data_IF_443868169062
#
_entry.id   IF_443868169062
#
_cell.length_a   1.000
_cell.length_b   1.000
_cell.length_c   1.000
_cell.angle_alpha   90.00
_cell.angle_beta   90.00
_cell.angle_gamma   90.00
#
_symmetry.space_group_name_H-M   'P 1'
#
loop_
_entity.id
_entity.type
_entity.pdbx_description
1 polymer ?
#
# COMPACT_ATOMS: atom_id res chain seq x y z
N UNK A 1 -15.27 -2.71 26.44
CA UNK A 1 -15.30 -1.34 25.55
C UNK A 1 -15.62 -1.95 24.31
N UNK A 2 -14.62 -2.50 23.45
CA UNK A 2 -14.89 -3.33 22.33
C UNK A 2 -15.78 -3.62 21.84
N UNK A 3 -16.49 -4.99 23.23
CA UNK A 3 -17.33 -5.81 22.69
C UNK A 3 -18.94 -4.97 22.59
N UNK A 4 -18.70 -3.68 23.44
CA UNK A 4 -20.07 -2.62 23.29
C UNK A 4 -20.35 -2.40 22.44
N UNK A 5 -19.31 -1.56 21.83
CA UNK A 5 -19.37 -0.95 20.33
C UNK A 5 -19.51 -1.72 19.18
N UNK A 6 -19.30 -2.82 19.23
CA UNK A 6 -19.74 -3.93 18.18
C UNK A 6 -21.19 -4.30 18.04
N UNK A 7 -21.63 -4.71 19.15
CA UNK A 7 -23.10 -4.87 19.53
C UNK A 7 -23.85 -3.39 19.44
N UNK A 8 -23.60 -2.36 19.56
CA UNK A 8 -23.91 -0.75 19.06
C UNK A 8 -24.17 -0.51 17.44
N UNK A 9 -22.40 -0.70 17.12
CA UNK A 9 -22.35 -0.66 15.94
C UNK A 9 -23.38 -1.29 14.89
N UNK A 10 -23.45 -2.92 15.17
CA UNK A 10 -24.05 -3.93 14.35
C UNK A 10 -25.82 -3.45 14.61
N UNK A 11 -26.07 -3.28 15.53
CA UNK A 11 -28.29 -2.57 15.68
C UNK A 11 -28.00 -0.90 15.24
N UNK A 12 -27.55 -0.65 15.37
CA UNK A 12 -27.45 0.86 14.46
C UNK A 12 -27.44 0.84 13.49
N UNK A 13 -26.35 0.28 12.91
CA UNK A 13 -26.54 -0.45 10.82
C UNK A 13 -27.97 -0.50 10.82
N UNK A 14 -27.88 -1.68 11.80
CA UNK A 14 -29.36 -2.47 10.76
C UNK A 14 -30.94 -1.49 11.52
N UNK A 15 -30.89 -0.84 12.74
CA UNK A 15 -31.73 -0.01 12.82
C UNK A 15 -31.82 1.02 11.87
N UNK A 16 -30.75 2.05 11.44
CA UNK A 16 -30.42 3.20 10.75
C UNK A 16 -31.06 2.51 9.29
N UNK A 17 -30.72 1.47 8.55
CA UNK A 17 -31.04 1.12 7.33
C UNK A 17 -32.71 1.00 7.03
N UNK A 18 -33.07 0.03 7.93
CA UNK A 18 -34.59 0.00 8.44
C UNK A 18 -34.90 1.13 8.65
N UNK A 19 -35.03 1.90 9.21
CA UNK A 19 -35.81 3.31 9.40
C UNK A 19 -35.33 4.36 7.91
N UNK A 20 -33.98 4.37 7.51
CA UNK A 20 -34.18 5.03 6.40
C UNK A 20 -34.59 4.13 5.06
N UNK A 21 -35.12 2.95 5.13
CA UNK A 21 -35.99 2.44 4.02
C UNK A 21 -37.36 2.85 4.52
N UNK A 22 -37.92 3.00 5.46
CA UNK A 22 -38.76 3.13 5.59
C UNK A 22 -39.69 4.52 5.49
N UNK A 23 -38.68 6.05 5.44
CA UNK A 23 -38.82 6.51 4.74
C UNK A 23 -38.48 7.24 3.63
N UNK A 24 -39.69 8.29 3.25
CA UNK A 24 -39.90 9.25 1.67
C UNK A 24 -38.62 9.19 1.70
N UNK A 25 -37.39 9.32 0.56
CA UNK A 25 -36.53 9.91 0.35
C UNK A 25 -36.75 11.43 0.29
N UNK A 26 -35.28 11.87 0.64
CA UNK A 26 -35.83 13.73 1.11
C UNK A 26 -35.55 14.12 -0.14
N UNK A 27 -36.28 15.55 -0.94
CA UNK A 27 -35.91 16.39 -2.23
C UNK A 27 -34.69 17.08 -2.35
N UNK A 28 -34.79 16.26 -3.72
CA UNK A 28 -33.59 16.27 -4.62
C UNK A 28 -33.02 14.68 -4.55
N UNK A 29 -33.27 13.76 -3.94
CA UNK A 29 -32.63 12.66 -4.22
C UNK A 29 -33.50 11.69 -4.51
N UNK A 30 -33.19 10.49 -5.86
CA UNK A 30 -33.98 9.62 -6.28
C UNK A 30 -34.21 8.87 -4.94
N UNK A 31 -35.34 7.79 -5.09
CA UNK A 31 -35.91 6.94 -4.47
C UNK A 31 -34.82 5.61 -4.42
N UNK A 32 -33.99 5.71 -5.32
CA UNK A 32 -32.76 4.51 -5.98
C UNK A 32 -32.22 4.98 -5.01
N UNK A 33 -31.54 6.13 -5.69
CA UNK A 33 -30.45 7.11 -4.26
C UNK A 33 -30.19 6.74 -2.90
N UNK A 34 -31.44 6.98 -2.40
CA UNK A 34 -32.09 7.19 -0.90
C UNK A 34 -31.94 5.50 -0.72
N UNK A 35 -32.48 4.62 -1.42
CA UNK A 35 -31.85 2.82 -1.20
C UNK A 35 -30.56 2.98 -0.96
N UNK A 36 -29.46 3.56 -2.41
CA UNK A 36 -28.01 3.00 -1.74
C UNK A 36 -27.61 3.67 -1.08
N UNK A 37 -28.34 4.88 -0.45
CA UNK A 37 -27.59 5.64 0.68
C UNK A 37 -28.23 4.74 1.97
N UNK A 38 -29.03 3.86 2.47
CA UNK A 38 -29.50 3.07 3.41
C UNK A 38 -28.21 2.02 3.40
N UNK A 39 -28.09 1.23 2.66
CA UNK A 39 -27.01 0.23 2.10
C UNK A 39 -26.16 0.76 2.74
N UNK A 40 -25.46 1.88 2.13
CA UNK A 40 -24.23 2.75 2.51
C UNK A 40 -24.17 3.06 3.89
N UNK A 41 -25.29 3.50 4.72
CA UNK A 41 -25.05 3.55 6.39
C UNK A 41 -24.96 2.48 6.76
N UNK A 42 -25.14 1.26 6.57
CA UNK A 42 -25.38 0.31 6.89
C UNK A 42 -23.91 -0.81 7.11
N UNK A 43 -23.11 -0.34 5.60
CA UNK A 43 -22.28 -0.83 5.55
C UNK A 43 -21.25 0.09 6.66
N UNK A 44 -20.99 1.18 6.24
CA UNK A 44 -20.41 2.09 7.23
C UNK A 44 -20.59 2.07 8.71
N UNK A 45 -21.49 1.41 9.11
CA UNK A 45 -21.51 1.81 10.54
C UNK A 45 -21.03 0.61 10.99
N UNK A 46 -21.11 -0.41 10.08
CA UNK A 46 -20.36 -2.20 10.41
C UNK A 46 -18.86 -2.28 10.20
N UNK A 47 -18.53 -1.44 9.72
CA UNK A 47 -17.16 -0.96 8.87
C UNK A 47 -16.35 -0.28 10.22
N UNK A 48 -17.05 1.00 10.58
CA UNK A 48 -15.95 1.69 11.36
C UNK A 48 -15.99 0.76 12.83
N UNK A 49 -17.44 -0.10 13.35
CA UNK A 49 -17.50 -0.50 14.00
C UNK A 49 -16.72 -1.92 14.45
N UNK A 50 -16.15 -2.58 13.47
CA UNK A 50 -16.25 -3.83 13.57
C UNK A 50 -17.05 -4.65 13.84
N UNK A 51 -17.98 -4.58 13.52
CA UNK A 51 -19.68 -5.36 14.34
C UNK A 51 -19.65 -6.60 13.16
N UNK A 52 -19.10 -6.79 12.33
CA UNK A 52 -19.09 -7.92 11.42
C UNK A 52 -17.78 -7.67 11.03
N UNK A 53 -16.86 -8.66 10.19
CA UNK A 53 -16.25 -8.99 9.07
C UNK A 53 -15.67 -8.09 8.34
N UNK A 54 -14.92 -7.29 7.73
CA UNK A 54 -15.36 -6.33 7.03
C UNK A 54 -15.26 -7.22 5.12
N UNK A 55 -14.93 -8.62 5.27
CA UNK A 55 -15.06 -9.27 4.51
C UNK A 55 -16.35 -9.59 3.66
N UNK A 56 -16.89 -10.15 5.05
CA UNK A 56 -18.47 -10.39 4.86
C UNK A 56 -19.29 -9.20 4.63
N UNK A 57 -18.96 -7.87 5.17
CA UNK A 57 -19.90 -6.60 5.23
C UNK A 57 -19.48 -6.15 3.48
N UNK A 58 -18.48 -6.40 3.53
CA UNK A 58 -18.12 -5.91 1.61
C UNK A 58 -19.24 -6.50 0.98
N UNK A 59 -19.48 -8.26 1.23
CA UNK A 59 -20.58 -9.05 0.51
C UNK A 59 -22.43 -8.51 0.27
N UNK A 60 -22.31 -7.20 1.21
CA UNK A 60 -23.53 -6.87 1.44
C UNK A 60 -24.22 -6.25 0.30
N UNK A 61 -23.61 -5.30 -0.12
CA UNK A 61 -24.03 -5.20 -1.72
C UNK A 61 -24.99 -6.14 -2.60
N UNK A 62 -24.10 -7.44 -2.66
CA UNK A 62 -24.33 -8.52 -3.14
C UNK A 62 -25.80 -9.23 -3.43
N UNK A 63 -26.34 -8.85 -1.62
CA UNK A 63 -27.65 -9.58 -1.21
C UNK A 63 -28.26 -8.18 -1.14
N UNK A 64 -28.09 -6.71 -0.80
CA UNK A 64 -29.01 -5.76 -0.69
C UNK A 64 -29.41 -5.44 -1.93
N UNK A 65 -29.03 -5.15 -3.08
CA UNK A 65 -28.96 -3.95 -4.16
C UNK A 65 -30.14 -5.16 -5.17
N UNK A 66 -29.88 -5.75 -5.19
CA UNK A 66 -30.65 -6.84 -6.05
C UNK A 66 -32.20 -7.23 -5.49
N UNK A 67 -32.50 -7.28 -3.73
CA UNK A 67 -33.13 -7.83 -2.54
C UNK A 67 -34.28 -5.93 -3.07
N UNK A 68 -33.41 -4.54 -3.28
CA UNK A 68 -34.33 -3.60 -3.31
C UNK A 68 -34.30 -3.21 -4.71
N UNK A 69 -33.91 -3.98 -5.57
CA UNK A 69 -34.71 -3.61 -6.85
C UNK A 69 -33.96 -2.71 -7.62
N UNK A 70 -32.35 -2.31 -6.95
CA UNK A 70 -31.78 -1.33 -7.35
C UNK A 70 -30.68 -2.12 -9.02
N UNK A 71 -30.57 -3.10 -8.82
CA UNK A 71 -29.23 -3.42 -10.06
C UNK A 71 -29.94 -5.19 -10.28
N UNK A 72 -29.64 -5.79 -11.48
CA UNK A 72 -29.47 -6.75 -11.51
C UNK A 72 -28.38 -7.95 -10.66
N UNK A 73 -28.86 -8.94 -10.22
CA UNK A 73 -27.71 -10.42 -9.33
C UNK A 73 -26.24 -10.06 -10.86
N UNK A 74 -26.53 -10.52 -11.71
CA UNK A 74 -25.72 -10.26 -12.70
C UNK A 74 -25.02 -9.25 -12.76
N UNK A 75 -25.46 -8.02 -12.66
CA UNK A 75 -24.10 -6.97 -12.97
C UNK A 75 -23.82 -6.45 -11.54
N UNK A 76 -24.17 -6.98 -10.55
CA UNK A 76 -23.48 -6.82 -9.57
C UNK A 76 -22.52 -7.78 -9.54
N UNK A 77 -22.75 -9.25 -9.87
CA UNK A 77 -21.98 -10.16 -9.95
C UNK A 77 -20.24 -9.57 -10.35
N UNK A 78 -20.45 -9.26 -11.79
CA UNK A 78 -19.60 -8.54 -12.66
C UNK A 78 -18.91 -7.63 -12.13
N UNK A 79 -19.51 -6.78 -11.47
CA UNK A 79 -18.54 -5.86 -10.42
C UNK A 79 -17.20 -6.39 -9.47
N UNK A 80 -17.96 -7.70 -8.77
CA UNK A 80 -16.96 -8.61 -8.00
C UNK A 80 -15.93 -9.17 -8.51
N UNK A 81 -16.06 -9.35 -9.96
CA UNK A 81 -14.91 -10.34 -10.82
C UNK A 81 -14.46 -9.46 -12.00
N UNK A 82 -14.36 -8.14 -11.69
CA UNK A 82 -13.99 -7.40 -12.72
C UNK A 82 -12.17 -7.65 -13.04
N UNK A 83 -12.02 -7.32 -14.33
CA UNK A 83 -10.71 -7.36 -14.69
C UNK A 83 -9.72 -6.66 -13.88
N UNK A 84 -9.68 -5.54 -12.89
CA UNK A 84 -9.06 -4.67 -11.90
C UNK A 84 -9.01 -5.62 -10.35
N UNK A 85 -9.94 -6.57 -10.27
CA UNK A 85 -9.76 -7.58 -9.51
C UNK A 85 -8.34 -8.17 -9.50
N UNK A 86 -8.29 -9.00 -10.85
CA UNK A 86 -7.53 -9.85 -11.44
C UNK A 86 -6.38 -9.21 -10.93
N UNK A 87 -5.80 -7.72 -11.47
CA UNK A 87 -5.00 -7.39 -11.74
C UNK A 87 -4.59 -6.67 -10.17
N UNK A 88 -5.61 -6.89 -9.28
CA UNK A 88 -4.93 -6.46 -7.98
C UNK A 88 -4.73 -7.80 -6.81
N UNK A 89 -5.29 -9.28 -7.32
CA UNK A 89 -5.01 -10.62 -6.77
C UNK A 89 -3.99 -10.99 -7.48
N UNK A 90 -3.01 -10.72 -8.85
CA UNK A 90 -2.07 -11.22 -9.28
C UNK A 90 -0.72 -10.46 -9.19
N UNK A 91 -1.23 -9.05 -8.67
CA UNK A 91 -0.32 -7.77 -7.79
C UNK A 91 0.04 -8.76 -6.33
N UNK A 92 -0.88 -8.66 -5.89
CA UNK A 92 -0.70 -9.14 -4.75
C UNK A 92 -0.22 -10.78 -3.95
N UNK A 93 -0.33 -11.37 -4.99
CA UNK A 93 0.18 -12.58 -5.17
C UNK A 93 1.84 -12.88 -5.63
N UNK A 94 2.03 -11.81 -6.25
CA UNK A 94 3.56 -11.54 -6.80
C UNK A 94 4.26 -10.75 -5.91
N UNK A 95 3.73 -9.81 -4.98
CA UNK A 95 3.77 -9.41 -3.97
C UNK A 95 4.18 -10.13 -2.87
N UNK A 96 2.91 -11.18 -2.33
CA UNK A 96 3.15 -12.12 -1.00
C UNK A 96 4.81 -13.18 -1.43
N UNK A 97 5.28 -13.19 -2.71
CA UNK A 97 6.22 -14.34 -3.02
C UNK A 97 7.20 -13.06 -2.61
N UNK A 98 7.17 -12.01 -3.52
CA UNK A 98 8.65 -11.03 -2.46
C UNK A 98 8.61 -10.97 -1.44
N UNK A 99 7.88 -11.40 -0.58
CA UNK A 99 7.86 -11.37 1.02
C UNK A 99 8.57 -12.74 1.38
N UNK A 100 7.42 -13.73 0.83
CA UNK A 100 7.99 -14.80 1.33
C UNK A 100 9.30 -15.56 1.75
N UNK A 101 9.91 -14.99 0.22
CA UNK A 101 11.39 -14.84 -0.47
C UNK A 101 11.90 -13.80 0.36
N UNK A 102 11.53 -12.57 1.18
CA UNK A 102 12.90 -11.65 1.86
C UNK A 102 12.97 -11.04 1.12
N UNK A 103 12.92 -10.59 -0.24
CA UNK A 103 13.71 -10.03 -1.57
C UNK A 103 13.46 -8.46 -1.03
N UNK A 104 12.71 -8.12 -0.64
CA UNK A 104 12.86 -6.59 0.23
C UNK A 104 13.54 -6.49 1.06
N UNK A 105 13.89 -7.44 2.28
CA UNK A 105 15.18 -7.37 3.00
C UNK A 105 16.22 -7.04 2.38
N UNK A 106 16.43 -8.12 1.31
CA UNK A 106 17.62 -7.85 0.87
C UNK A 106 18.18 -7.11 -0.24
N UNK A 107 17.45 -6.11 -0.68
CA UNK A 107 17.02 -4.74 -1.49
C UNK A 107 17.42 -3.44 -0.28
N UNK A 108 16.79 -3.65 0.40
CA UNK A 108 16.93 -2.79 1.79
C UNK A 108 18.63 -2.77 2.26
N UNK A 109 19.21 -4.15 2.95
CA UNK A 109 20.38 -4.15 3.32
C UNK A 109 21.24 -3.87 1.88
N UNK A 110 20.81 -3.78 0.44
CA UNK A 110 21.80 -3.54 -0.28
C UNK A 110 22.24 -1.92 -0.49
N UNK A 111 20.81 -0.76 -0.48
CA UNK A 111 20.82 -0.04 -0.42
C UNK A 111 21.20 0.95 0.87
N UNK A 112 20.67 0.21 2.09
CA UNK A 112 21.41 0.88 3.40
C UNK A 112 22.76 0.97 3.54
N UNK A 113 23.03 -0.56 3.30
CA UNK A 113 24.85 -0.74 3.86
C UNK A 113 25.76 -0.23 3.01
N UNK A 114 25.12 0.38 1.76
CA UNK A 114 25.78 1.63 0.92
C UNK A 114 25.48 3.06 1.13
N UNK A 115 24.72 3.06 1.63
CA UNK A 115 24.38 4.91 2.06
C UNK A 115 25.16 5.62 2.84
N UNK A 116 25.38 6.74 2.93
CA UNK A 116 26.60 7.69 3.83
C UNK A 116 25.78 7.25 5.29
N UNK A 117 26.69 6.97 6.27
CA UNK A 117 26.46 6.92 7.63
C UNK A 117 25.71 7.68 8.27
N UNK A 118 25.66 9.42 7.91
CA UNK A 118 24.93 10.56 8.72
C UNK A 118 23.47 10.12 8.45
N UNK A 119 22.90 10.85 10.35
CA UNK A 119 21.39 10.26 10.02
C UNK A 119 20.40 10.72 8.96
N UNK A 120 20.89 12.12 8.45
CA UNK A 120 19.59 12.34 7.12
C UNK A 120 20.32 11.52 6.20
N UNK A 121 21.30 11.24 5.44
CA UNK A 121 21.31 10.60 4.35
C UNK A 121 20.73 8.90 5.26
N UNK A 122 21.13 8.22 6.12
CA UNK A 122 20.18 7.18 6.65
C UNK A 122 19.10 7.27 5.97
N UNK A 123 18.00 7.96 6.89
CA UNK A 123 17.10 8.25 6.73
C UNK A 123 16.41 8.67 5.36
N UNK A 124 16.71 9.18 4.32
CA UNK A 124 16.51 8.78 2.62
C UNK A 124 16.99 7.96 2.23
N UNK A 125 17.74 7.45 2.75
CA UNK A 125 17.86 5.65 1.75
C UNK A 125 17.24 4.58 2.28
N UNK A 126 15.87 4.22 3.68
CA UNK A 126 15.04 4.04 4.33
C UNK A 126 14.16 4.46 3.53
N UNK A 127 13.76 5.32 3.47
CA UNK A 127 12.70 6.05 2.57
C UNK A 127 12.78 6.05 1.20
N UNK A 128 13.80 5.80 0.86
CA UNK A 128 13.80 5.59 -0.79
C UNK A 128 13.50 3.93 -1.32
N UNK A 129 14.62 3.23 -0.25
CA UNK A 129 14.37 1.56 -0.27
C UNK A 129 12.68 1.38 -0.16
N UNK A 130 12.44 1.95 0.73
CA UNK A 130 10.66 1.93 1.21
C UNK A 130 10.06 2.45 0.16
N UNK A 131 10.02 2.85 -0.30
CA UNK A 131 9.14 3.73 -1.58
C UNK A 131 9.14 2.81 -3.30
N UNK A 132 10.33 2.40 -2.79
CA UNK A 132 11.09 1.34 -4.07
C UNK A 132 10.01 -0.11 -3.68
N UNK A 133 9.75 -0.67 -2.75
CA UNK A 133 8.97 -2.20 -2.34
C UNK A 133 8.08 -1.50 -2.56
N UNK A 134 7.42 -0.67 -2.14
CA UNK A 134 5.89 -0.35 -1.82
C UNK A 134 5.50 -0.23 -3.48
N UNK A 135 6.22 0.16 -4.19
CA UNK A 135 5.66 -0.01 -5.36
C UNK A 135 5.16 -1.06 -6.27
N UNK A 136 5.60 -2.23 -5.40
CA UNK A 136 5.59 -3.63 -5.80
C UNK A 136 4.66 -4.69 -4.59
N UNK A 137 4.89 -4.17 -3.37
CA UNK A 137 4.26 -4.83 -2.35
C UNK A 137 2.98 -3.63 -1.93
N UNK A 138 1.73 -4.04 -1.24
CA UNK A 138 1.14 -2.81 -0.62
C UNK A 138 1.87 -2.30 0.61
N UNK A 139 1.19 -1.28 1.06
CA UNK A 139 2.20 -0.15 1.87
C UNK A 139 2.09 -0.80 3.07
N UNK A 140 0.78 -1.43 3.77
CA UNK A 140 1.40 -1.95 4.83
C UNK A 140 1.82 -3.12 5.15
N UNK A 141 2.00 -4.35 3.92
CA UNK A 141 3.18 -5.16 4.53
C UNK A 141 4.44 -4.70 4.40
N UNK A 142 4.51 -3.68 3.69
CA UNK A 142 6.00 -2.96 3.34
C UNK A 142 6.48 -2.20 4.57
N UNK A 143 5.01 -1.24 4.84
CA UNK A 143 5.63 -0.74 6.62
C UNK A 143 5.70 -1.84 7.85
N UNK A 144 5.24 -2.96 7.66
CA UNK A 144 5.40 -4.03 8.92
C UNK A 144 7.03 -4.82 8.49
N UNK A 145 7.24 -4.98 7.38
CA UNK A 145 8.76 -5.40 6.99
C UNK A 145 9.80 -4.49 6.68
N UNK A 146 9.32 -2.86 6.77
CA UNK A 146 10.51 -2.14 6.78
C UNK A 146 11.01 -1.85 8.09
N UNK A 147 10.05 -1.39 8.87
CA UNK A 147 10.01 -1.05 10.04
C UNK A 147 11.42 -1.64 11.03
N UNK A 148 11.57 -3.31 11.32
CA UNK A 148 12.85 -4.33 11.77
C UNK A 148 14.13 -3.39 11.28
N UNK A 149 14.02 -3.06 10.08
CA UNK A 149 15.55 -2.85 9.32
C UNK A 149 15.81 -0.91 9.41
N UNK A 150 14.40 -0.46 9.96
CA UNK A 150 14.55 0.69 10.35
C UNK A 150 15.23 0.88 11.42
N UNK A 151 14.27 0.06 12.37
CA UNK A 151 15.04 -0.11 13.57
C UNK A 151 16.26 -0.64 14.12
N UNK A 152 16.75 -1.26 13.47
CA UNK A 152 18.30 -1.98 13.29
C UNK A 152 18.97 -0.82 13.15
N UNK A 153 18.68 -0.21 11.76
CA UNK A 153 19.81 0.88 11.59
C UNK A 153 19.91 2.47 12.33
N UNK A 154 18.57 2.83 13.16
CA UNK A 154 18.29 3.53 14.28
C UNK A 154 19.48 3.16 15.27
N UNK A 155 19.34 1.88 16.08
CA UNK A 155 20.21 1.42 16.87
C UNK A 155 21.81 1.27 16.97
N UNK A 156 22.32 1.08 15.56
CA UNK A 156 23.74 1.79 15.09
C UNK A 156 23.57 3.33 15.03
N UNK A 157 22.67 3.73 15.36
CA UNK A 157 22.92 5.25 15.15
C UNK A 157 23.06 5.85 16.75
N UNK A 158 21.99 5.55 17.45
CA UNK A 158 21.67 5.95 18.29
C UNK A 158 22.10 5.40 19.70
N UNK A 159 22.81 5.76 20.82
CA UNK A 159 22.96 4.72 21.88
C UNK A 159 22.31 4.25 22.18
N UNK A 160 22.29 3.49 23.39
CA UNK A 160 21.09 2.57 24.50
C UNK A 160 20.62 3.49 25.53
N UNK A 161 19.63 3.72 25.81
CA UNK A 161 18.77 4.17 26.54
C UNK A 161 19.83 4.07 28.07
N UNK A 162 19.89 5.58 28.58
CA UNK A 162 20.75 5.14 29.77
C UNK A 162 21.86 5.86 29.92
N UNK A 163 22.70 5.85 28.30
CA UNK A 163 24.13 6.72 28.43
C UNK A 163 23.96 8.49 28.57
N UNK A 164 24.66 8.76 29.47
CA UNK A 164 24.18 10.05 29.62
C UNK A 164 25.08 11.00 28.85
N UNK A 165 24.23 11.60 28.23
CA UNK A 165 24.14 12.38 26.93
C UNK A 165 23.61 13.79 27.37
N UNK A 166 24.09 14.92 27.05
CA UNK A 166 23.80 16.04 26.88
C UNK A 166 22.03 16.22 26.11
N UNK A 167 20.79 17.10 27.23
CA UNK A 167 19.59 17.16 27.02
C UNK A 167 19.54 17.22 25.51
N UNK A 168 20.30 18.43 25.13
CA UNK A 168 20.19 18.76 23.47
C UNK A 168 20.49 17.53 22.59
N UNK A 169 21.46 17.02 22.66
CA UNK A 169 21.89 15.64 21.67
C UNK A 169 20.53 14.48 22.40
N UNK A 170 19.95 14.22 22.92
CA UNK A 170 18.78 13.21 23.60
C UNK A 170 17.68 13.67 22.80
N UNK A 171 17.56 15.17 22.41
CA UNK A 171 16.12 15.76 21.79
C UNK A 171 16.52 15.49 20.40
N UNK A 172 17.90 15.28 19.28
CA UNK A 172 18.23 14.85 18.34
C UNK A 172 18.33 13.47 17.85
N UNK A 173 18.28 12.65 19.03
CA UNK A 173 18.36 11.77 18.90
C UNK A 173 17.22 11.22 18.77
N UNK A 174 15.76 11.36 19.85
CA UNK A 174 14.82 11.18 20.14
C UNK A 174 13.75 11.75 18.45
N UNK A 175 14.29 12.98 18.24
CA UNK A 175 13.81 13.58 16.89
C UNK A 175 13.88 12.59 15.61
N UNK A 176 15.08 11.96 15.73
CA UNK A 176 15.55 10.77 14.66
C UNK A 176 14.68 9.74 14.84
N UNK A 177 14.73 8.92 15.64
CA UNK A 177 14.04 8.17 15.87
C UNK A 177 12.68 8.14 15.71
N UNK A 178 11.64 8.92 15.80
CA UNK A 178 10.43 9.49 15.37
C UNK A 178 10.53 9.42 14.09
N UNK A 179 11.40 10.49 13.69
CA UNK A 179 11.63 10.47 11.88
C UNK A 179 11.77 9.39 11.36
N UNK A 180 12.66 8.52 12.17
CA UNK A 180 12.71 6.89 10.82
C UNK A 180 11.35 6.45 11.05
N UNK A 181 10.60 6.09 11.97
CA UNK A 181 9.70 5.49 12.23
C UNK A 181 8.26 6.03 11.35
N UNK A 182 8.25 7.42 11.51
CA UNK A 182 7.49 8.04 10.47
C UNK A 182 7.68 8.41 8.99
N UNK A 183 8.94 7.99 8.02
CA UNK A 183 9.26 7.44 7.73
C UNK A 183 9.72 6.85 6.41
N UNK A 184 9.46 5.33 7.25
CA UNK A 184 8.83 4.70 6.98
C UNK A 184 7.40 4.56 5.92
N UNK A 185 6.43 5.23 6.98
CA UNK A 185 5.07 5.03 6.80
C UNK A 185 4.76 5.99 5.41
N UNK A 186 5.88 7.08 5.69
CA UNK A 186 5.25 8.19 4.33
C UNK A 186 5.89 7.68 3.45
N UNK A 187 7.22 7.16 3.13
CA UNK A 187 7.54 6.59 2.07
C UNK A 187 7.21 5.42 1.58
N UNK A 188 6.24 4.57 2.40
CA UNK A 188 5.43 3.26 1.95
C UNK A 188 4.34 3.97 1.55
N UNK A 189 3.49 4.75 1.56
CA UNK A 189 2.56 5.42 0.99
C UNK A 189 2.93 6.43 -0.08
N UNK A 190 4.13 7.22 -0.58
CA UNK A 190 4.28 7.49 -1.21
C UNK A 190 5.05 6.36 -2.50
N UNK A 191 5.33 5.64 -2.28
CA UNK A 191 6.10 4.57 -3.06
C UNK A 191 4.31 3.77 -3.86
N UNK A 192 3.73 3.69 -2.92
CA UNK A 192 3.00 2.55 -3.21
C UNK A 192 1.54 3.33 -4.22
N UNK A 193 1.77 4.74 -4.23
CA UNK A 193 1.14 5.34 -5.26
C UNK A 193 2.35 5.25 -6.84
N UNK A 194 3.06 4.83 -7.38
CA UNK A 194 4.05 5.06 -8.18
C UNK A 194 3.41 3.81 -9.06
N UNK A 195 3.02 2.72 -8.82
CA UNK A 195 2.01 1.45 -9.78
C UNK A 195 0.78 1.76 -9.34
N UNK A 196 0.13 0.98 -10.59
CA UNK A 196 -1.70 0.44 -9.96
C UNK A 196 -1.16 -0.51 -9.21
N UNK A 197 -0.41 -1.43 -9.16
CA UNK A 197 -0.38 -2.90 -8.22
C UNK A 197 0.12 -2.32 -6.55
N UNK A 198 1.05 -1.06 -6.49
CA UNK A 198 1.13 -0.91 -5.00
C UNK A 198 0.22 -0.74 -3.72
N UNK A 199 -0.70 -0.18 -4.48
CA UNK A 199 -2.28 0.23 -3.50
C UNK A 199 -3.17 -0.56 -4.30
N UNK A 200 -4.45 -1.45 -3.63
CA UNK A 200 -5.36 -1.32 -4.35
C UNK A 200 -6.53 -0.46 -5.00
N UNK A 201 -6.56 0.48 -4.26
CA UNK A 201 -6.93 2.37 -4.08
C UNK A 201 -6.41 2.65 -5.84
N UNK A 202 -5.53 2.33 -5.97
CA UNK A 202 -4.56 3.14 -7.82
C UNK A 202 -5.02 2.18 -8.95
N UNK A 203 -5.61 0.59 -8.60
CA UNK A 203 -5.99 0.02 -8.82
C UNK A 203 -8.07 0.35 -9.91
N UNK A 204 -8.61 0.42 -8.33
CA UNK A 204 -10.09 0.39 -8.41
C UNK A 204 -10.44 2.26 -9.34
N UNK A 205 -9.31 3.23 -8.94
CA UNK A 205 -9.05 4.38 -9.39
C UNK A 205 -9.31 4.59 -11.22
N UNK A 206 -8.16 3.04 -11.34
CA UNK A 206 -8.11 2.94 -12.86
C UNK A 206 -9.50 2.17 -13.15
N UNK A 207 -10.29 1.54 -12.51
CA UNK A 207 -11.14 0.93 -12.61
C UNK A 207 -12.36 1.95 -12.92
N UNK A 208 -12.51 2.83 -12.00
CA UNK A 208 -13.40 4.11 -12.28
C UNK A 208 -13.13 4.57 -13.30
N UNK A 209 -12.25 5.08 -13.66
CA UNK A 209 -11.56 6.25 -14.84
C UNK A 209 -12.30 5.52 -16.32
N UNK A 210 -11.86 4.39 -16.27
CA UNK A 210 -11.98 2.92 -17.84
C UNK A 210 -13.85 3.05 -17.95
N UNK A 211 -14.44 2.81 -16.48
CA UNK A 211 -16.06 2.22 -16.63
C UNK A 211 -17.31 3.58 -16.71
N UNK A 212 -16.58 4.89 -15.66
CA UNK A 212 -17.11 6.18 -15.78
C UNK A 212 -16.67 7.38 -17.28
N UNK A 213 -15.69 7.34 -17.31
CA UNK A 213 -15.13 8.16 -18.16
C UNK A 213 -14.54 8.14 -19.43
N UNK A 214 -14.83 6.74 -19.80
CA UNK A 214 -14.11 5.59 -20.82
C UNK A 214 -12.54 5.97 -21.28
N UNK A 215 -11.82 6.07 -19.91
CA UNK A 215 -10.39 6.65 -19.93
C UNK A 215 -9.81 5.42 -20.00
N UNK A 216 -8.85 4.27 -20.43
CA UNK A 216 -7.91 3.48 -20.02
C UNK A 216 -6.67 4.38 -19.83
N UNK A 217 -6.31 3.61 -18.64
CA UNK A 217 -5.00 4.05 -18.14
C UNK A 217 -4.05 2.49 -18.19
N UNK A 218 -3.33 2.54 -18.75
CA UNK A 218 -2.37 1.19 -18.67
C UNK A 218 -1.61 1.21 -17.52
N UNK A 219 -0.61 -0.18 -17.32
CA UNK A 219 0.17 0.64 -16.00
C UNK A 219 1.30 1.47 -16.49
N UNK A 220 2.08 1.20 -17.88
CA UNK A 220 2.90 2.46 -17.95
C UNK A 220 2.31 3.54 -17.68
N UNK A 221 1.31 3.92 -18.47
CA UNK A 221 0.70 5.39 -18.80
C UNK A 221 0.63 5.52 -17.13
N UNK A 222 0.12 4.97 -15.96
CA UNK A 222 -0.24 4.96 -14.64
C UNK A 222 1.72 5.88 -14.22
N UNK A 223 2.33 4.88 -14.41
CA UNK A 223 3.57 4.84 -14.07
C UNK A 223 4.81 6.14 -14.57
N UNK A 224 3.88 6.71 -15.59
CA UNK A 224 4.28 7.83 -16.35
C UNK A 224 4.21 9.33 -15.19
N UNK A 225 3.46 8.87 -14.57
CA UNK A 225 2.47 10.49 -13.83
C UNK A 225 3.19 9.32 -12.27
N UNK A 226 3.20 8.37 -11.60
CA UNK A 226 3.01 7.88 -10.40
C UNK A 226 4.59 7.60 -9.85
N UNK A 227 5.27 7.49 -11.23
CA UNK A 227 6.83 7.11 -10.43
C UNK A 227 7.42 8.82 -10.76
N UNK A 228 7.44 9.71 -11.97
CA UNK A 228 8.05 10.99 -10.96
C UNK A 228 7.42 11.92 -10.26
N UNK A 229 6.17 11.37 -9.60
CA UNK A 229 5.49 11.98 -8.22
C UNK A 229 6.19 11.14 -7.26
N UNK A 230 6.46 10.30 -7.09
CA UNK A 230 7.27 9.23 -5.86
C UNK A 230 8.77 9.79 -5.75
N UNK A 231 9.35 10.29 -6.88
CA UNK A 231 10.66 10.32 -6.82
C UNK A 231 10.72 12.27 -6.42
N UNK A 232 9.67 12.95 -6.51
CA UNK A 232 9.72 14.33 -5.96
C UNK A 232 9.37 14.22 -4.90
N UNK A 233 8.41 13.54 -4.35
CA UNK A 233 7.66 13.69 -3.03
C UNK A 233 8.43 13.23 -1.91
N UNK A 234 9.06 12.08 -1.90
CA UNK A 234 9.99 11.48 -0.94
C UNK A 234 11.01 12.12 -0.58
N UNK A 235 12.00 13.21 -1.77
CA UNK A 235 12.77 13.95 -0.70
C UNK A 235 11.96 15.20 -0.57
N UNK A 236 11.08 15.73 -1.27
CA UNK A 236 10.96 16.61 0.00
C UNK A 236 9.62 15.92 1.04
N UNK A 237 9.47 14.80 1.25
CA UNK A 237 9.01 14.55 2.57
C UNK A 237 9.98 14.34 3.35
N UNK A 238 11.48 14.07 3.11
CA UNK A 238 12.35 13.53 3.64
C UNK A 238 12.94 15.19 4.04
N UNK A 239 12.79 15.70 3.49
CA UNK A 239 13.07 17.16 3.79
C UNK A 239 12.71 17.55 4.87
N UNK A 240 11.21 18.10 5.02
CA UNK A 240 10.32 17.92 5.72
C UNK A 240 10.74 17.64 7.08
N UNK A 241 10.24 16.48 6.55
CA UNK A 241 10.56 15.51 8.08
C UNK A 241 11.61 15.82 8.99
N UNK A 242 13.00 15.80 8.28
CA UNK A 242 14.05 16.16 9.01
C UNK A 242 15.14 17.51 9.08
N UNK A 243 14.51 18.17 8.28
CA UNK A 243 14.53 19.58 9.10
C UNK A 243 13.56 20.54 9.31
N UNK A 244 12.68 20.33 9.32
CA UNK A 244 11.01 21.36 9.31
C UNK A 244 10.52 20.34 10.98
N UNK A 245 9.83 18.99 10.66
CA UNK A 245 8.47 18.75 11.60
C UNK A 245 9.52 18.37 12.66
N UNK A 246 11.45 17.65 12.23
CA UNK A 246 11.73 16.76 13.34
C UNK A 246 13.39 17.04 13.44
N UNK A 247 13.21 17.88 13.53
CA UNK A 247 14.99 18.56 13.22
C UNK A 247 16.32 17.49 14.32
N UNK A 248 17.17 16.90 13.41
CA UNK A 248 18.45 16.87 14.09
C UNK A 248 19.07 16.97 13.51
N UNK A 249 20.55 17.04 14.46
CA UNK A 249 21.51 17.11 14.22
C UNK A 249 22.70 16.67 14.93
N UNK A 250 23.19 15.58 14.11
CA UNK A 250 24.49 14.55 15.04
C UNK A 250 25.61 14.19 14.25
N UNK A 251 26.81 13.93 14.74
CA UNK A 251 27.12 12.67 14.38
C UNK A 251 27.00 11.47 13.72
N UNK A 252 26.76 10.89 12.58
CA UNK A 252 26.48 9.49 12.44
C UNK A 252 27.40 8.33 12.78
N UNK A 253 26.89 7.13 12.43
CA UNK A 253 28.07 6.22 13.03
C UNK A 253 28.84 5.84 12.07
N UNK A 254 29.74 4.81 12.17
CA UNK A 254 30.18 4.18 11.52
C UNK A 254 29.63 3.01 10.30
N UNK A 255 30.27 3.07 8.67
CA UNK A 255 29.24 2.20 7.80
C UNK A 255 29.53 0.78 8.50
N UNK A 256 30.64 0.75 9.48
CA UNK A 256 30.90 -0.79 10.11
C UNK A 256 29.53 -1.36 10.63
N UNK A 257 29.60 -0.18 12.03
CA UNK A 257 28.45 -0.02 12.52
C UNK A 257 27.35 -0.56 12.23
N UNK A 258 26.76 0.26 11.38
CA UNK A 258 25.46 0.25 10.43
C UNK A 258 25.75 -1.25 9.86
N UNK A 259 26.38 -1.91 9.17
CA UNK A 259 26.07 -3.27 8.61
C UNK A 259 26.20 -4.35 9.17
N UNK A 260 26.78 -4.13 10.61
CA UNK A 260 27.04 -5.33 11.71
C UNK A 260 25.46 -5.42 12.12
N UNK A 261 24.76 -3.77 12.15
CA UNK A 261 23.60 -4.00 12.91
C UNK A 261 22.64 -4.45 11.43
N UNK A 262 22.13 -4.45 10.92
CA UNK A 262 21.53 -4.44 9.77
C UNK A 262 21.73 -6.10 9.20
N UNK A 263 22.94 -6.83 9.16
CA UNK A 263 23.72 -7.83 8.48
C UNK A 263 23.62 -7.43 6.87
N UNK A 264 24.52 -8.62 6.53
CA UNK A 264 24.52 -8.71 4.71
C UNK A 264 23.60 -9.38 4.48
N UNK A 265 23.19 -9.20 3.26
CA UNK A 265 22.65 -10.16 2.23
C UNK A 265 23.46 -11.33 2.06
N UNK A 266 23.09 -12.64 2.54
CA UNK A 266 23.51 -13.80 2.21
C UNK A 266 23.65 -13.97 0.61
N UNK A 267 24.23 -15.19 0.27
CA UNK A 267 24.61 -15.09 -1.33
C UNK A 267 22.70 -15.47 -1.76
N UNK A 268 22.38 -15.25 -2.89
CA UNK A 268 21.04 -15.03 -3.70
C UNK A 268 20.83 -16.79 -4.14
N UNK A 269 19.67 -17.00 -3.12
CA UNK A 269 19.04 -18.48 -3.49
C UNK A 269 18.68 -18.77 -4.65
N UNK A 270 18.07 -19.61 -4.85
CA UNK A 270 17.36 -20.60 -6.54
C UNK A 270 16.27 -19.25 -6.62
N UNK A 271 15.63 -20.12 -5.42
CA UNK A 271 13.80 -19.51 -4.97
C UNK A 271 13.79 -17.78 -5.42
N UNK A 272 14.79 -17.17 -4.70
CA UNK A 272 15.26 -15.51 -4.69
C UNK A 272 15.08 -15.13 -6.20
N UNK A 273 16.31 -15.64 -7.03
CA UNK A 273 15.96 -15.73 -8.57
C UNK A 273 15.25 -15.86 -9.05
N UNK A 274 14.52 -17.03 -8.99
CA UNK A 274 12.94 -17.26 -9.43
C UNK A 274 11.97 -16.35 -9.78
N UNK A 275 11.97 -16.16 -8.14
CA UNK A 275 10.98 -14.86 -8.36
C UNK A 275 11.69 -13.16 -8.98
N UNK A 276 12.83 -13.21 -8.49
CA UNK A 276 13.16 -11.62 -9.37
C UNK A 276 13.55 -12.08 -10.62
N UNK A 277 13.68 -13.26 -11.38
CA UNK A 277 13.46 -13.19 -12.84
C UNK A 277 11.85 -12.81 -13.23
N UNK A 278 10.93 -13.45 -12.57
CA UNK A 278 9.68 -13.95 -12.77
C UNK A 278 8.92 -11.80 -12.83
N UNK A 279 9.39 -11.28 -11.84
CA UNK A 279 9.08 -9.97 -11.14
C UNK A 279 9.74 -9.40 -12.44
N UNK A 280 10.79 -9.63 -12.98
CA UNK A 280 11.21 -8.49 -14.01
C UNK A 280 10.84 -8.89 -15.55
N UNK A 281 10.00 -10.51 -16.20
CA UNK A 281 9.55 -10.43 -16.96
C UNK A 281 8.19 -9.94 -16.93
N UNK A 282 7.17 -9.93 -15.72
CA UNK A 282 5.82 -9.20 -15.64
C UNK A 282 5.90 -7.45 -15.79
N UNK A 283 7.24 -7.00 -15.35
CA UNK A 283 7.77 -5.77 -14.97
C UNK A 283 7.83 -5.17 -16.48
N UNK A 284 8.66 -5.84 -17.09
CA UNK A 284 8.86 -5.35 -18.47
C UNK A 284 7.66 -6.04 -19.69
N UNK A 285 6.82 -6.95 -18.94
CA UNK A 285 5.80 -7.33 -20.09
C UNK A 285 4.36 -6.30 -19.58
N UNK A 286 4.35 -5.46 -18.60
CA UNK A 286 3.33 -4.67 -18.49
C UNK A 286 4.04 -3.06 -19.25
N UNK A 287 5.60 -2.93 -19.40
CA UNK A 287 6.54 -1.70 -19.91
C UNK A 287 5.96 -1.53 -21.31
N UNK A 288 5.98 -2.99 -21.71
CA UNK A 288 6.12 -3.06 -23.24
C UNK A 288 4.52 -3.58 -23.65
N UNK A 289 3.79 -3.77 -22.94
CA UNK A 289 2.12 -3.78 -23.65
C UNK A 289 1.65 -3.43 -24.48
N UNK A 290 1.70 -2.07 -25.06
CA UNK A 290 1.73 -1.52 -25.63
C UNK A 290 2.28 -2.01 -27.41
N UNK A 291 3.35 -2.60 -27.04
CA UNK A 291 3.94 -3.27 -27.97
C UNK A 291 3.17 -4.70 -28.52
N UNK A 292 3.32 -5.41 -27.12
CA UNK A 292 2.92 -7.09 -27.01
C UNK A 292 1.36 -7.12 -27.63
N UNK A 293 0.28 -6.22 -27.24
CA UNK A 293 -1.10 -6.49 -27.50
C UNK A 293 -0.82 -6.67 -28.97
N UNK A 294 -0.56 -5.54 -29.86
CA UNK A 294 -0.48 -5.72 -31.52
C UNK A 294 -0.27 -7.21 -31.85
N UNK A 295 0.73 -7.52 -31.27
CA UNK A 295 0.82 -9.47 -31.71
C UNK A 295 0.21 -10.48 -31.01
N UNK A 296 -0.15 -10.12 -29.64
CA UNK A 296 -0.95 -10.85 -29.16
C UNK A 296 -2.10 -10.47 -28.47
N UNK A 297 -2.96 -10.43 -29.36
CA UNK A 297 -4.20 -9.65 -29.27
C UNK A 297 -5.29 -10.15 -28.00
N UNK A 298 -5.63 -9.36 -26.88
CA UNK A 298 -6.39 -9.62 -25.74
C UNK A 298 -5.35 -9.85 -24.46
N UNK A 299 -3.95 -9.81 -24.46
CA UNK A 299 -3.28 -9.05 -23.36
C UNK A 299 -3.63 -8.12 -22.81
N UNK A 300 -3.48 -8.25 -21.31
CA UNK A 300 -4.42 -7.26 -20.65
C UNK A 300 -3.14 -7.11 -19.38
N UNK A 301 -2.82 -6.01 -18.79
CA UNK A 301 -2.10 -5.75 -17.39
C UNK A 301 -2.64 -6.82 -16.39
N UNK A 302 -4.02 -7.10 -16.48
CA UNK A 302 -4.60 -8.34 -15.62
C UNK A 302 -4.07 -9.61 -16.22
N UNK A 303 -4.26 -9.51 -17.46
CA UNK A 303 -3.62 -10.88 -17.63
C UNK A 303 -2.26 -11.93 -17.70
N UNK A 304 -1.18 -10.51 -17.48
CA UNK A 304 0.11 -10.39 -17.10
C UNK A 304 0.48 -10.68 -15.57
N UNK A 305 -0.44 -10.20 -14.97
CA UNK A 305 -0.50 -10.36 -13.39
C UNK A 305 -0.61 -11.47 -12.74
N UNK A 306 -1.76 -11.80 -13.61
CA UNK A 306 -2.53 -13.57 -13.38
C UNK A 306 -1.40 -14.61 -14.43
N UNK A 307 -0.74 -14.36 -15.05
CA UNK A 307 0.05 -14.98 -15.78
C UNK A 307 1.23 -15.49 -15.10
N UNK A 308 1.98 -13.78 -13.88
CA UNK A 308 3.24 -13.63 -13.40
C UNK A 308 3.01 -14.60 -12.19
N UNK A 309 1.51 -14.32 -11.44
CA UNK A 309 1.28 -15.19 -10.25
C UNK A 309 1.25 -16.88 -10.74
N UNK A 310 0.62 -17.28 -11.37
CA UNK A 310 0.73 -19.05 -11.90
C UNK A 310 2.32 -18.96 -11.75
N UNK A 311 3.11 -18.26 -12.35
CA UNK A 311 4.38 -19.01 -12.81
C UNK A 311 5.69 -18.68 -11.19
N UNK A 312 4.85 -18.10 -10.23
CA UNK A 312 5.63 -18.30 -9.04
C UNK A 312 5.43 -19.54 -8.33
#
# INVERSE_FOLDING_TARGET
LRMTLKKFGLWLGVVGFVAMLSLPAPEGLSDTGWRVAAVTVLIGCWWFTEAVPVTLTGSLPFLTLPLLGIAKPDAIASLYMSPVLFLILGGSLIGLAFEKWNLHRRVALMVVSKANPEPRSLLLAIMAVTAFVSMWVNNSATTVMMLPIAMAALAAVVPEEGTKVDASLQRHHRNFAAAMILAVSLASNLGGFATPIGTPVNSIAVGILERSYEVRLSFIEWMSFGVPFMLLSVPVAWWILSRVTLPFDFAGASRESIRDSIGEPGPIGVAERRVLAIVAIVAAAWVFLPVLEKTIPGLTDAGIAVAGALAL
#
